data_IF_547335218310
#
_entry.id   IF_547335218310
#
_cell.length_a   1.000
_cell.length_b   1.000
_cell.length_c   1.000
_cell.angle_alpha   90.00
_cell.angle_beta   90.00
_cell.angle_gamma   90.00
#
_symmetry.space_group_name_H-M   'P 1'
#
loop_
_entity.id
_entity.type
_entity.pdbx_description
1 polymer ?
#
# COMPACT_ATOMS: atom_id res chain seq x y z
N UNK A 1 -23.88 -1.44 30.01
CA UNK A 1 -24.18 -1.41 28.49
C UNK A 1 -23.20 -1.86 27.66
N UNK A 2 -23.20 -3.56 27.83
CA UNK A 2 -22.57 -4.18 26.85
C UNK A 2 -22.51 -3.98 25.28
N UNK A 3 -22.45 -3.36 24.78
CA UNK A 3 -22.13 -2.87 23.07
C UNK A 3 -21.97 -3.78 22.42
N UNK A 4 -23.31 -3.89 21.41
CA UNK A 4 -23.51 -4.98 20.64
C UNK A 4 -22.41 -4.95 19.27
N UNK A 5 -21.74 -5.97 19.79
CA UNK A 5 -20.21 -6.55 18.93
C UNK A 5 -21.14 -7.33 18.10
N UNK A 6 -20.69 -6.92 16.51
CA UNK A 6 -20.78 -7.63 15.42
C UNK A 6 -20.21 -8.99 15.51
N UNK A 7 -21.35 -9.97 15.14
CA UNK A 7 -20.82 -11.36 15.45
C UNK A 7 -19.62 -11.68 14.65
N UNK A 8 -19.72 -11.14 13.10
CA UNK A 8 -18.73 -11.22 12.65
C UNK A 8 -18.51 -9.72 11.69
N UNK A 9 -16.78 -9.56 12.05
CA UNK A 9 -16.17 -8.11 11.70
C UNK A 9 -14.68 -8.20 11.26
N UNK A 10 -14.26 -7.14 10.52
CA UNK A 10 -12.58 -6.82 10.40
C UNK A 10 -12.18 -5.56 10.88
N UNK A 11 -11.71 -5.87 11.92
CA UNK A 11 -10.45 -4.49 12.46
C UNK A 11 -9.59 -4.72 12.64
N UNK A 12 -8.79 -3.51 11.97
CA UNK A 12 -7.78 -3.26 11.98
C UNK A 12 -7.08 -1.96 12.68
N UNK A 13 -5.97 -2.04 13.80
CA UNK A 13 -6.06 -0.74 14.48
C UNK A 13 -4.92 -0.83 14.74
N UNK A 14 -3.52 0.30 14.41
CA UNK A 14 -2.45 0.32 14.55
C UNK A 14 -2.40 1.66 15.45
N UNK A 15 -1.29 1.89 16.32
CA UNK A 15 -0.90 3.24 16.65
C UNK A 15 0.66 3.03 17.17
N UNK A 16 1.44 3.81 16.41
CA UNK A 16 3.27 3.49 16.53
C UNK A 16 3.82 4.95 16.15
N UNK A 17 4.13 5.90 16.94
CA UNK A 17 4.77 7.05 16.66
C UNK A 17 3.75 7.77 15.96
N UNK A 18 4.09 8.59 15.18
CA UNK A 18 3.05 9.27 14.28
C UNK A 18 1.99 8.69 13.32
N UNK A 19 2.03 7.52 13.34
CA UNK A 19 1.45 6.69 12.96
C UNK A 19 0.18 5.92 13.35
N UNK A 20 -1.04 6.48 12.76
CA UNK A 20 -2.25 6.12 12.92
C UNK A 20 -3.17 5.76 11.86
N UNK A 21 -3.75 4.22 12.28
CA UNK A 21 -4.39 3.65 10.88
C UNK A 21 -5.13 2.88 12.33
N UNK A 22 -6.90 2.84 11.62
CA UNK A 22 -8.14 2.61 11.91
C UNK A 22 -9.03 2.13 10.64
N UNK A 23 -9.24 0.80 10.55
CA UNK A 23 -10.67 0.16 9.26
C UNK A 23 -10.77 -0.97 10.07
N UNK A 24 -12.46 -0.23 9.93
CA UNK A 24 -13.55 -1.19 10.52
C UNK A 24 -14.16 -1.74 9.52
N UNK A 25 -14.82 -3.02 9.39
CA UNK A 25 -15.79 -3.37 8.34
C UNK A 25 -16.86 -3.94 9.76
N UNK A 26 -17.73 -3.58 9.92
CA UNK A 26 -18.91 -4.80 10.04
C UNK A 26 -19.63 -5.96 9.29
N UNK A 27 -19.63 -7.35 9.55
CA UNK A 27 -20.18 -7.99 8.50
C UNK A 27 -21.75 -8.34 8.77
N UNK A 28 -22.82 -8.25 7.67
CA UNK A 28 -23.90 -8.71 7.93
C UNK A 28 -24.53 -9.85 7.08
N UNK A 29 -25.30 -10.11 7.07
CA UNK A 29 -25.73 -11.36 5.62
C UNK A 29 -26.12 -10.28 4.16
N UNK A 30 -25.90 -9.12 4.31
CA UNK A 30 -26.04 -8.64 3.19
C UNK A 30 -24.48 -8.06 2.23
N UNK A 31 -23.38 -8.46 3.46
CA UNK A 31 -21.95 -8.13 3.02
C UNK A 31 -21.51 -9.10 1.94
N UNK A 32 -20.84 -8.46 1.14
CA UNK A 32 -20.96 -9.41 -0.17
C UNK A 32 -19.07 -9.66 -0.14
N UNK A 33 -18.97 -11.02 -0.72
CA UNK A 33 -17.22 -11.34 -0.20
C UNK A 33 -16.33 -10.27 -0.99
N UNK A 34 -16.74 -10.11 -1.81
CA UNK A 34 -15.44 -8.16 -2.58
C UNK A 34 -15.54 -7.37 -1.76
N UNK A 35 -16.95 -7.16 -1.10
CA UNK A 35 -16.38 -6.23 0.15
C UNK A 35 -15.45 -6.86 0.97
N UNK A 36 -15.62 -7.83 1.89
CA UNK A 36 -14.74 -7.95 2.67
C UNK A 36 -12.85 -7.86 2.23
N UNK A 37 -12.91 -8.42 0.79
CA UNK A 37 -11.86 -8.48 -0.08
C UNK A 37 -11.33 -6.79 -0.47
N UNK A 38 -12.25 -5.95 -0.65
CA UNK A 38 -11.73 -4.45 -0.52
C UNK A 38 -11.50 -4.20 0.34
N UNK A 39 -12.08 -3.85 1.69
CA UNK A 39 -11.60 -3.66 2.81
C UNK A 39 -10.27 -4.09 3.35
N UNK A 40 -9.81 -5.56 3.04
CA UNK A 40 -8.88 -6.18 3.01
C UNK A 40 -7.49 -5.00 2.22
N UNK A 41 -7.53 -5.48 1.08
CA UNK A 41 -6.71 -4.49 0.64
C UNK A 41 -6.60 -3.57 0.30
N UNK A 42 -7.37 -2.53 1.43
CA UNK A 42 -7.38 -1.41 2.01
C UNK A 42 -6.47 -1.30 3.10
N UNK A 43 -6.30 -2.21 4.05
CA UNK A 43 -5.00 -2.68 4.98
C UNK A 43 -4.08 -3.28 4.69
N UNK A 44 -4.06 -3.54 3.75
CA UNK A 44 -2.67 -3.78 2.76
C UNK A 44 -1.87 -2.63 2.58
N UNK A 45 -2.23 -2.02 1.66
CA UNK A 45 -2.06 -1.04 1.59
C UNK A 45 -2.13 0.25 2.18
N UNK A 46 -2.21 0.28 3.56
CA UNK A 46 -2.21 0.71 4.91
C UNK A 46 -0.96 0.57 5.00
N UNK A 47 -0.30 -0.39 5.37
CA UNK A 47 0.93 -1.58 6.03
C UNK A 47 2.07 -1.51 5.08
N UNK A 48 1.70 -2.09 3.73
CA UNK A 48 3.24 -2.34 2.61
C UNK A 48 4.26 -1.14 2.80
N UNK A 49 3.83 -0.34 2.93
CA UNK A 49 5.20 0.99 2.82
C UNK A 49 5.81 0.84 4.37
N UNK A 50 4.62 0.70 5.29
CA UNK A 50 4.82 1.15 6.68
C UNK A 50 5.74 -0.07 7.39
N UNK A 51 5.49 -1.42 6.81
CA UNK A 51 6.09 -2.34 7.14
C UNK A 51 7.64 -2.04 6.83
N UNK A 52 7.93 -1.95 5.76
CA UNK A 52 9.16 -1.44 5.09
C UNK A 52 10.45 -0.38 6.73
N UNK A 53 9.89 0.77 6.41
CA UNK A 53 10.05 1.55 7.09
C UNK A 53 10.11 1.47 8.44
N UNK A 54 9.61 0.85 9.54
CA UNK A 54 9.66 -0.05 10.72
C UNK A 54 11.01 -0.92 10.85
N UNK A 55 11.30 -1.75 10.00
CA UNK A 55 12.62 -2.14 9.50
C UNK A 55 13.64 -1.71 9.54
N UNK A 56 13.54 0.25 9.50
CA UNK A 56 14.29 1.24 8.87
C UNK A 56 14.86 0.88 7.45
N UNK A 57 14.15 0.87 6.58
CA UNK A 57 14.37 1.34 5.32
C UNK A 57 13.92 2.20 4.63
N UNK A 58 14.87 3.20 4.15
CA UNK A 58 14.52 4.27 3.26
C UNK A 58 13.73 3.91 2.54
N UNK A 59 12.45 3.83 2.01
CA UNK A 59 11.42 3.74 1.09
C UNK A 59 11.33 4.95 0.12
N UNK A 60 11.51 6.13 1.01
CA UNK A 60 11.34 7.64 -0.04
C UNK A 60 12.79 7.56 -1.40
N UNK A 61 13.83 7.19 -0.37
CA UNK A 61 15.10 7.12 -1.45
C UNK A 61 14.88 6.10 -2.44
N UNK A 62 14.49 5.13 -2.36
CA UNK A 62 14.48 3.96 -3.20
C UNK A 62 12.91 4.17 -4.46
N UNK A 63 11.89 5.06 -3.76
CA UNK A 63 10.59 5.59 -4.41
C UNK A 63 11.64 6.81 -5.38
N UNK A 64 12.17 7.31 -4.82
CA UNK A 64 12.58 8.67 -6.11
C UNK A 64 13.66 8.41 -6.85
N UNK A 65 14.55 7.12 -6.79
CA UNK A 65 15.36 6.25 -7.62
C UNK A 65 14.02 5.39 -8.93
N UNK A 66 12.86 5.08 -8.52
CA UNK A 66 12.48 4.58 -9.19
C UNK A 66 11.58 5.22 -9.89
N UNK A 67 11.57 6.40 -9.93
CA UNK A 67 10.64 7.33 -10.50
C UNK A 67 11.96 7.72 -12.00
N UNK A 68 13.18 7.27 -11.89
CA UNK A 68 14.00 7.77 -13.12
C UNK A 68 14.55 6.41 -13.64
N UNK A 69 13.81 5.46 -13.50
CA UNK A 69 13.28 3.85 -14.25
C UNK A 69 12.41 4.24 -15.52
N UNK A 70 12.79 4.23 -16.86
CA UNK A 70 12.18 4.24 -17.96
C UNK A 70 10.64 3.15 -17.68
N UNK A 71 9.71 3.56 -18.41
CA UNK A 71 8.50 2.36 -18.39
C UNK A 71 8.47 1.72 -19.46
N UNK A 72 8.40 0.08 -19.51
CA UNK A 72 8.32 -0.82 -20.42
C UNK A 72 6.90 -1.06 -21.34
N UNK A 73 5.96 -0.69 -20.48
CA UNK A 73 4.50 -1.29 -20.44
C UNK A 73 4.34 -2.00 -19.33
N UNK A 74 3.14 -2.69 -19.58
CA UNK A 74 2.91 -3.46 -18.85
C UNK A 74 2.86 -5.09 -19.15
N UNK A 75 2.50 -5.81 -17.78
CA UNK A 75 2.41 -7.52 -17.86
C UNK A 75 3.91 -8.03 -17.57
N UNK A 76 4.60 -9.08 -18.30
CA UNK A 76 5.75 -9.41 -18.74
C UNK A 76 7.15 -8.34 -18.68
N UNK A 77 6.73 -7.65 -20.01
CA UNK A 77 7.60 -6.26 -20.31
C UNK A 77 7.89 -5.72 -18.97
N UNK A 78 7.42 -5.57 -17.74
CA UNK A 78 7.41 -4.44 -16.68
C UNK A 78 7.91 -5.33 -15.77
N UNK A 79 7.53 -6.71 -15.78
CA UNK A 79 8.35 -7.35 -14.74
C UNK A 79 9.66 -7.84 -14.72
N UNK A 80 10.35 -7.95 -16.31
CA UNK A 80 11.61 -8.44 -16.92
C UNK A 80 12.50 -7.18 -16.69
N UNK A 81 11.30 -5.83 -17.23
CA UNK A 81 12.50 -4.53 -16.65
C UNK A 81 12.58 -4.41 -14.93
N UNK A 82 11.69 -4.41 -14.42
CA UNK A 82 12.02 -4.21 -12.98
C UNK A 82 13.39 -5.29 -12.72
N UNK A 83 12.99 -6.71 -13.06
CA UNK A 83 14.43 -7.56 -12.83
C UNK A 83 15.79 -6.92 -13.20
N UNK A 84 15.39 -6.47 -14.50
CA UNK A 84 17.04 -5.98 -15.26
C UNK A 84 17.04 -4.66 -14.53
N UNK A 85 16.52 -3.84 -14.05
CA UNK A 85 16.94 -2.65 -13.51
C UNK A 85 17.55 -3.18 -11.55
N UNK A 86 16.95 -3.85 -11.37
CA UNK A 86 17.16 -4.21 -9.98
C UNK A 86 19.02 -5.05 -10.16
N UNK A 87 19.24 -5.41 -11.17
CA UNK A 87 20.53 -6.28 -11.50
C UNK A 87 21.50 -5.07 -11.51
N UNK A 88 21.79 -3.44 -12.31
CA UNK A 88 22.25 -2.11 -12.47
C UNK A 88 22.98 -1.95 -10.96
N UNK A 89 24.17 -1.90 -11.00
CA UNK A 89 25.37 -1.17 -10.31
C UNK A 89 24.46 0.18 -9.19
N UNK A 90 24.52 0.51 -9.94
CA UNK A 90 23.40 1.91 -9.34
C UNK A 90 22.75 1.63 -8.82
N UNK A 91 21.63 0.60 -9.22
CA UNK A 91 20.39 0.48 -8.55
C UNK A 91 20.28 -0.27 -7.03
N UNK A 92 21.53 -0.98 -7.15
CA UNK A 92 22.22 -2.02 -5.86
C UNK A 92 22.56 -1.22 -5.02
N UNK A 93 23.73 -0.41 -5.49
CA UNK A 93 23.79 0.58 -4.31
C UNK A 93 23.00 1.67 -3.76
N UNK A 94 21.87 2.15 -4.39
CA UNK A 94 20.89 2.80 -4.28
C UNK A 94 19.99 2.35 -2.73
N UNK A 95 19.58 0.74 -3.36
CA UNK A 95 19.22 0.04 -2.48
C UNK A 95 20.02 0.15 -0.89
N UNK A 96 21.17 -0.70 -1.08
CA UNK A 96 22.00 -0.75 -0.10
C UNK A 96 22.34 0.67 0.79
N UNK A 97 22.50 1.27 -0.09
CA UNK A 97 22.31 3.13 0.69
C UNK A 97 21.39 3.45 1.52
N UNK A 98 19.91 2.97 1.04
CA UNK A 98 18.76 2.99 1.92
C UNK A 98 18.29 1.83 2.89
N UNK A 99 19.27 0.89 3.17
CA UNK A 99 19.44 0.01 4.42
C UNK A 99 20.07 0.04 5.33
N UNK A 100 19.86 0.31 6.79
CA UNK A 100 20.32 0.79 7.84
C UNK A 100 20.88 -0.64 8.04
N UNK A 101 21.11 -2.05 7.71
CA UNK A 101 21.95 -3.32 7.79
C UNK A 101 21.97 -4.02 6.38
N UNK A 102 23.00 -4.63 6.18
CA UNK A 102 22.78 -5.72 4.87
C UNK A 102 21.81 -6.93 5.28
N UNK A 103 21.51 -6.97 6.16
CA UNK A 103 20.41 -8.22 6.72
C UNK A 103 18.90 -7.75 5.87
N UNK A 104 18.79 -6.33 5.80
CA UNK A 104 17.92 -5.61 4.99
C UNK A 104 17.54 -5.78 3.89
N UNK A 105 18.69 -5.90 3.19
CA UNK A 105 18.96 -5.79 1.43
C UNK A 105 17.89 -6.65 0.73
N UNK A 106 17.43 -7.75 1.22
CA UNK A 106 16.57 -8.89 0.31
C UNK A 106 15.23 -8.12 0.80
N UNK A 107 14.70 -7.44 1.62
CA UNK A 107 13.41 -6.77 1.88
C UNK A 107 13.14 -5.69 1.17
N UNK A 108 14.26 -4.76 1.23
CA UNK A 108 14.07 -3.26 0.43
C UNK A 108 14.42 -4.02 -1.04
N UNK A 109 15.15 -5.00 -1.78
CA UNK A 109 14.85 -5.36 -2.90
C UNK A 109 13.54 -5.72 -3.40
N UNK A 110 12.81 -6.99 -2.59
CA UNK A 110 11.27 -7.24 -2.54
C UNK A 110 10.34 -5.67 -2.37
N UNK A 111 10.75 -4.86 -1.98
CA UNK A 111 9.82 -3.47 -2.06
C UNK A 111 10.15 -2.91 -3.18
N UNK A 112 11.06 -2.50 -3.26
CA UNK A 112 11.67 -1.80 -4.78
C UNK A 112 11.24 -2.99 -6.09
N UNK A 113 11.21 -3.90 -6.31
CA UNK A 113 10.60 -5.00 -7.33
C UNK A 113 8.83 -4.59 -7.56
N UNK A 114 8.25 -4.63 -6.55
CA UNK A 114 7.02 -4.80 -6.48
C UNK A 114 6.82 -3.30 -6.76
N UNK A 115 6.73 -2.44 -6.18
CA UNK A 115 7.01 -0.86 -6.55
C UNK A 115 6.89 -0.45 -8.00
N UNK A 116 8.59 -1.18 -8.47
CA UNK A 116 8.35 -0.60 -9.89
C UNK A 116 7.42 -1.30 -10.82
N UNK A 117 6.58 -2.60 -10.82
CA UNK A 117 5.87 -3.35 -11.51
C UNK A 117 4.52 -2.83 -11.29
N UNK A 118 4.15 -2.32 -10.00
CA UNK A 118 3.04 -1.64 -9.96
C UNK A 118 2.94 -0.34 -10.41
N UNK A 119 4.13 0.56 -10.65
CA UNK A 119 3.75 1.89 -11.24
C UNK A 119 3.91 1.75 -12.53
N UNK A 120 4.25 0.53 -13.17
CA UNK A 120 4.09 0.17 -14.65
C UNK A 120 2.54 -0.23 -14.85
N UNK A 121 1.97 -0.48 -13.67
CA UNK A 121 0.70 -0.57 -14.11
C UNK A 121 0.09 -2.44 -13.83
N UNK A 122 0.94 -2.92 -13.70
CA UNK A 122 0.72 -4.27 -13.36
C UNK A 122 0.79 -4.72 -11.80
N UNK A 123 -0.21 -5.22 -11.30
CA UNK A 123 -0.35 -5.43 -9.70
C UNK A 123 0.22 -6.70 -8.80
N UNK A 124 1.15 -6.32 -8.47
CA UNK A 124 1.72 -7.57 -7.45
C UNK A 124 1.05 -7.94 -6.71
N UNK A 125 -0.05 -7.81 -6.69
CA UNK A 125 -1.44 -8.11 -5.17
C UNK A 125 -2.62 -7.66 -5.77
N UNK A 126 -3.54 -8.02 -4.70
CA UNK A 126 -5.04 -7.61 -5.45
C UNK A 126 -5.04 -6.08 -4.39
N UNK A 127 -5.77 -5.22 -5.66
CA UNK A 127 -5.83 -3.61 -4.81
C UNK A 127 -7.30 -3.29 -4.85
N UNK A 128 -7.39 -2.58 -3.89
CA UNK A 128 -8.87 -1.63 -4.21
C UNK A 128 -9.10 -1.49 -5.58
N UNK A 129 -8.17 -0.58 -6.37
CA UNK A 129 -8.17 -0.30 -7.67
C UNK A 129 -8.77 -1.87 -8.57
N UNK A 130 -7.87 -2.30 -8.11
CA UNK A 130 -8.14 -3.82 -9.23
C UNK A 130 -9.79 -4.46 -8.83
N UNK A 131 -10.14 -4.57 -7.74
CA UNK A 131 -11.60 -4.71 -7.35
C UNK A 131 -12.34 -3.87 -7.55
N UNK A 132 -12.42 -2.68 -7.46
CA UNK A 132 -13.26 -1.71 -8.32
C UNK A 132 -13.18 -1.44 -9.77
N UNK A 133 -12.32 -1.76 -10.39
CA UNK A 133 -12.55 -2.35 -11.62
C UNK A 133 -13.60 -3.24 -12.35
N UNK A 134 -13.41 -4.77 -11.43
CA UNK A 134 -14.39 -5.37 -11.94
C UNK A 134 -15.79 -5.25 -11.15
N UNK A 135 -15.71 -5.22 -9.74
CA UNK A 135 -16.80 -4.77 -9.09
C UNK A 135 -16.81 -3.35 -9.01
N UNK A 136 -18.03 -2.86 -9.61
CA UNK A 136 -18.13 -1.29 -9.83
C UNK A 136 -19.20 -0.84 -8.81
N UNK A 137 -19.56 -1.13 -7.71
CA UNK A 137 -20.03 -0.95 -6.63
C UNK A 137 -19.31 -0.75 -5.57
N UNK A 138 -17.81 -1.21 -5.75
CA UNK A 138 -17.01 -1.06 -4.50
C UNK A 138 -16.45 0.60 -5.10
N UNK A 139 -17.10 1.38 -4.68
CA UNK A 139 -16.30 3.11 -4.39
C UNK A 139 -14.96 2.84 -3.95
N UNK A 140 -13.74 4.12 -4.31
CA UNK A 140 -12.81 4.42 -3.64
C UNK A 140 -13.27 4.92 -2.13
N UNK A 141 -13.14 4.63 -1.23
CA UNK A 141 -13.09 5.79 -0.03
C UNK A 141 -12.61 7.33 -0.27
N UNK A 142 -13.83 8.13 -0.27
CA UNK A 142 -13.72 9.44 -0.66
C UNK A 142 -12.46 9.72 0.31
N UNK A 143 -11.82 10.32 -0.18
CA UNK A 143 -10.59 10.71 0.31
C UNK A 143 -11.09 11.89 1.46
N UNK A 144 -10.66 11.78 2.65
CA UNK A 144 -11.05 12.78 3.55
C UNK A 144 -11.06 14.31 3.39
N UNK A 145 -12.17 14.81 2.19
CA UNK A 145 -12.21 16.36 2.44
C UNK A 145 -11.79 16.92 3.16
N UNK A 146 -10.64 17.70 1.82
CA UNK A 146 -9.89 18.77 2.97
C UNK A 146 -11.14 19.75 3.34
N UNK A 147 -10.98 19.67 4.98
CA UNK A 147 -11.67 20.36 5.72
C UNK A 147 -11.53 21.53 5.42
N UNK A 148 -12.53 22.26 4.72
CA UNK A 148 -12.22 24.02 4.10
C UNK A 148 -11.81 24.42 5.58
N UNK A 149 -10.70 25.28 5.59
CA UNK A 149 -9.89 26.15 6.97
C UNK A 149 -10.96 27.10 6.80
N UNK A 150 -12.32 27.10 7.63
CA UNK A 150 -13.46 27.97 7.29
C UNK A 150 -14.35 27.63 8.23
N UNK A 151 -14.90 26.75 8.71
CA UNK A 151 -16.33 26.56 9.52
C UNK A 151 -15.08 26.97 11.20
N UNK A 152 -15.45 27.74 11.85
CA UNK A 152 -15.29 28.14 13.14
C UNK A 152 -16.30 27.30 14.10
N UNK A 153 -16.00 26.58 15.26
CA UNK A 153 -17.35 25.80 15.38
C UNK A 153 -18.07 27.19 15.94
N UNK A 154 -19.39 27.11 15.71
CA UNK A 154 -20.89 27.48 16.71
C UNK A 154 -20.37 27.25 18.07
N UNK A 155 -20.76 28.18 18.99
CA UNK A 155 -20.73 28.44 20.31
C UNK A 155 -22.25 27.78 20.64
#
# INVERSE_FOLDING_TARGET
>A
MEEDKPEEFVDFSAKYKEWVAVKRLRITPQTKPEEIAYHLAGIRSTIDSKMFRVLGIDVDSIDERIKQVPKSGKGAPAVSQALTELEKPEFKRAIADACSSQVLLPFAKTYALNKMINESGTETSLSQLALSKVFKELKPPKAPGRLSKGLKPKA
#
